data_IF_387850134249
#
_entry.id   IF_387850134249
#
_cell.length_a   1.000
_cell.length_b   1.000
_cell.length_c   1.000
_cell.angle_alpha   90.00
_cell.angle_beta   90.00
_cell.angle_gamma   90.00
#
_symmetry.space_group_name_H-M   'P 1'
#
loop_
_entity.id
_entity.type
_entity.pdbx_description
1 polymer ?
#
# COMPACT_ATOMS: atom_id res chain seq x y z
N UNK A 1 -11.53 22.38 5.06
CA UNK A 1 -13.06 21.90 4.72
C UNK A 1 -12.62 20.93 3.37
N UNK A 2 -11.84 21.17 2.67
CA UNK A 2 -10.99 19.92 2.12
C UNK A 2 -10.94 18.63 2.52
N UNK A 3 -10.19 18.61 3.39
CA UNK A 3 -10.08 17.07 4.28
C UNK A 3 -10.98 15.63 4.51
N UNK A 4 -12.22 16.32 4.60
CA UNK A 4 -13.25 15.25 4.71
C UNK A 4 -13.15 14.20 2.94
N UNK A 5 -13.40 15.48 1.81
CA UNK A 5 -13.99 14.57 0.54
C UNK A 5 -12.10 13.72 0.27
N UNK A 6 -11.34 14.47 0.86
CA UNK A 6 -9.27 13.78 0.04
C UNK A 6 -9.55 12.62 1.05
N UNK A 7 -10.21 12.65 2.37
CA UNK A 7 -9.92 11.38 3.09
C UNK A 7 -10.77 10.24 2.69
N UNK A 8 -12.09 10.19 2.11
CA UNK A 8 -13.00 9.08 1.91
C UNK A 8 -12.39 8.76 0.30
N UNK A 9 -12.20 9.70 -0.37
CA UNK A 9 -11.09 8.93 -2.23
C UNK A 9 -10.31 8.46 -1.38
N UNK A 10 -9.14 8.50 -0.95
CA UNK A 10 -8.12 7.88 -0.32
C UNK A 10 -8.68 6.34 0.52
N UNK A 11 -9.59 6.33 1.37
CA UNK A 11 -10.36 5.23 1.88
C UNK A 11 -10.61 4.24 0.50
N UNK A 12 -11.26 4.62 -0.11
CA UNK A 12 -11.96 4.79 -1.48
C UNK A 12 -11.05 3.72 -2.40
N UNK A 13 -9.75 4.12 -2.47
CA UNK A 13 -8.54 3.57 -3.12
C UNK A 13 -7.99 2.81 -2.29
N UNK A 14 -7.71 2.95 -0.98
CA UNK A 14 -7.25 1.83 0.01
C UNK A 14 -8.12 0.53 -0.33
N UNK A 15 -9.66 0.30 -0.29
CA UNK A 15 -10.09 -0.44 -0.25
C UNK A 15 -10.35 -0.86 -1.25
N UNK A 16 -10.41 -0.75 -2.31
CA UNK A 16 -10.39 -1.00 -3.97
C UNK A 16 -9.31 -1.77 -4.32
N UNK A 17 -7.73 -1.53 -3.61
CA UNK A 17 -6.33 -2.05 -3.58
C UNK A 17 -6.64 -3.30 -2.59
N UNK A 18 -6.86 -3.59 -1.82
CA UNK A 18 -7.60 -4.62 -0.56
C UNK A 18 -8.65 -5.52 -1.69
N UNK A 19 -9.31 -4.84 -1.94
CA UNK A 19 -10.24 -5.71 -3.23
C UNK A 19 -9.75 -6.34 -4.20
N UNK A 20 -8.75 -6.06 -5.16
CA UNK A 20 -8.26 -6.51 -5.82
C UNK A 20 -7.05 -7.56 -5.27
N UNK A 21 -6.40 -7.27 -4.96
CA UNK A 21 -5.32 -8.44 -4.24
C UNK A 21 -6.35 -9.47 -3.92
N UNK A 22 -7.18 -9.50 -3.05
CA UNK A 22 -8.25 -10.59 -2.50
C UNK A 22 -8.70 -11.03 -4.19
N UNK A 23 -9.36 -10.71 -4.99
CA UNK A 23 -9.54 -10.76 -5.93
C UNK A 23 -8.71 -11.49 -7.24
N UNK A 24 -7.17 -11.46 -6.94
CA UNK A 24 -5.89 -11.94 -7.91
C UNK A 24 -6.40 -13.81 -6.87
N UNK A 25 -5.70 -13.54 -5.53
CA UNK A 25 -5.76 -14.55 -4.95
C UNK A 25 -7.03 -15.32 -4.87
N UNK A 26 -7.99 -15.02 -4.85
CA UNK A 26 -9.07 -15.95 -5.36
C UNK A 26 -9.35 -16.22 -6.36
N UNK A 27 -8.42 -15.65 -7.81
CA UNK A 27 -8.93 -15.85 -9.07
C UNK A 27 -8.18 -17.15 -9.26
N UNK A 28 -6.77 -16.91 -8.55
CA UNK A 28 -5.68 -17.83 -8.34
C UNK A 28 -6.10 -19.63 -8.13
N UNK A 29 -6.78 -19.48 -7.19
CA UNK A 29 -7.71 -20.10 -6.39
C UNK A 29 -8.39 -21.28 -7.25
N UNK A 30 -9.54 -20.71 -8.10
CA UNK A 30 -10.51 -21.29 -8.36
C UNK A 30 -10.30 -21.30 -9.98
N UNK A 31 -9.40 -20.40 -10.58
CA UNK A 31 -8.66 -20.88 -11.99
C UNK A 31 -7.54 -20.28 -12.27
N UNK A 32 -6.53 -21.17 -11.86
CA UNK A 32 -5.43 -20.87 -12.16
C UNK A 32 -5.30 -20.50 -13.99
N UNK A 33 -6.01 -21.03 -14.76
CA UNK A 33 -5.77 -20.68 -16.38
C UNK A 33 -6.48 -19.56 -16.65
N UNK A 34 -8.09 -19.44 -16.05
CA UNK A 34 -8.67 -18.09 -16.20
C UNK A 34 -8.44 -16.81 -15.50
N UNK A 35 -7.80 -17.05 -14.39
CA UNK A 35 -7.38 -15.82 -13.53
C UNK A 35 -6.50 -14.61 -14.80
N UNK A 36 -6.89 -13.51 -14.89
CA UNK A 36 -6.24 -13.02 -15.43
C UNK A 36 -5.04 -12.56 -14.97
N UNK A 37 -4.16 -12.94 -15.44
CA UNK A 37 -2.59 -12.85 -15.15
C UNK A 37 -2.05 -11.54 -15.45
N UNK A 38 -2.47 -11.16 -16.49
CA UNK A 38 -2.02 -9.90 -17.03
C UNK A 38 -2.77 -8.30 -16.60
N UNK A 39 -3.82 -8.09 -16.29
CA UNK A 39 -4.45 -7.18 -16.67
C UNK A 39 -4.77 -6.46 -15.40
N UNK A 40 -5.34 -7.99 -14.60
CA UNK A 40 -5.55 -7.56 -12.81
C UNK A 40 -4.27 -7.29 -11.70
N UNK A 41 -3.13 -7.92 -12.12
CA UNK A 41 -1.91 -7.18 -11.11
C UNK A 41 -1.25 -6.27 -12.23
N UNK A 42 -1.77 -5.98 -13.46
CA UNK A 42 -0.97 -4.59 -13.82
C UNK A 42 -1.65 -3.59 -13.49
N UNK A 43 -2.92 -3.57 -13.04
CA UNK A 43 -4.26 -2.67 -12.46
C UNK A 43 -3.79 -2.44 -10.99
N UNK A 44 -3.41 -3.74 -10.00
CA UNK A 44 -3.37 -3.40 -8.85
C UNK A 44 -1.91 -3.04 -8.80
N UNK A 45 -0.90 -3.15 -9.59
CA UNK A 45 0.57 -2.53 -9.24
C UNK A 45 0.07 -1.00 -9.83
N UNK A 46 -0.55 -0.52 -10.93
CA UNK A 46 -0.38 0.80 -10.83
C UNK A 46 -1.53 1.74 -9.76
N UNK A 47 -2.39 1.05 -8.88
CA UNK A 47 -2.94 0.93 -7.42
C UNK A 47 -2.28 1.15 -6.45
N UNK A 48 -0.83 -0.04 -6.48
CA UNK A 48 0.03 0.53 -5.41
C UNK A 48 0.85 1.35 -5.46
N UNK A 49 1.02 1.60 -6.90
CA UNK A 49 1.76 2.84 -7.28
C UNK A 49 1.21 4.29 -6.43
N UNK A 50 0.13 4.43 -6.65
CA UNK A 50 -0.32 5.78 -6.89
C UNK A 50 -0.31 5.66 -4.97
N UNK A 51 -0.66 5.09 -4.56
CA UNK A 51 -0.40 4.97 -2.73
C UNK A 51 0.35 4.84 -2.35
N UNK A 52 1.90 4.56 -2.81
CA UNK A 52 3.20 4.98 -2.51
C UNK A 52 3.23 6.30 -2.78
N UNK A 53 3.28 6.68 -4.14
CA UNK A 53 3.46 8.01 -4.47
C UNK A 53 2.33 8.95 -3.39
N UNK A 54 1.04 8.70 -2.88
CA UNK A 54 0.60 9.52 -2.14
C UNK A 54 1.36 9.55 -0.61
N UNK A 55 1.93 8.44 0.06
CA UNK A 55 2.51 8.30 1.01
C UNK A 55 3.76 9.35 0.85
N UNK A 56 4.72 8.84 0.24
CA UNK A 56 5.62 9.99 0.02
C UNK A 56 5.71 11.06 -0.40
N UNK A 57 4.17 11.85 -0.92
CA UNK A 57 4.23 13.11 -1.43
C UNK A 57 3.74 13.61 0.18
N UNK A 58 3.39 12.94 1.22
CA UNK A 58 2.51 13.31 2.60
C UNK A 58 4.00 13.70 3.53
N UNK A 59 4.50 12.57 3.16
CA UNK A 59 6.40 12.62 3.66
C UNK A 59 7.19 14.54 3.65
N UNK A 60 6.79 14.16 2.15
CA UNK A 60 7.62 15.46 1.71
C UNK A 60 7.00 16.84 2.19
N UNK A 61 5.61 16.86 1.71
CA UNK A 61 4.58 18.30 2.79
C UNK A 61 5.12 18.11 4.05
N UNK A 62 5.17 17.03 5.19
CA UNK A 62 5.67 17.61 6.67
C UNK A 62 6.92 17.73 6.49
N UNK A 63 7.32 17.46 5.76
CA UNK A 63 9.19 17.96 5.74
C UNK A 63 9.34 19.34 5.35
N UNK A 64 8.40 20.32 4.27
CA UNK A 64 8.08 21.29 3.91
C UNK A 64 7.41 22.41 5.02
N UNK A 65 6.59 21.61 5.77
CA UNK A 65 5.95 22.00 6.71
C UNK A 65 6.31 22.28 7.47
N UNK A 66 7.36 21.17 8.06
CA UNK A 66 8.51 21.50 9.33
C UNK A 66 9.31 22.44 9.88
N UNK A 67 8.56 23.54 10.66
CA UNK A 67 9.07 25.04 10.55
C UNK A 67 10.52 24.82 11.37
N UNK A 68 11.94 24.67 10.25
CA UNK A 68 13.29 25.06 10.39
C UNK A 68 13.69 25.82 11.01
N UNK A 69 12.74 27.16 11.07
CA UNK A 69 13.35 28.55 11.10
C UNK A 69 13.11 29.06 12.97
N UNK A 70 11.99 28.36 13.16
CA UNK A 70 11.52 28.82 15.00
C UNK A 70 12.31 27.90 15.50
N UNK A 71 13.42 27.22 15.07
CA UNK A 71 13.49 25.71 16.21
C UNK A 71 15.17 25.41 16.48
N UNK A 72 15.87 26.01 15.75
CA UNK A 72 17.18 26.03 15.60
C UNK A 72 17.93 24.57 15.38
N UNK A 73 16.93 23.60 14.73
CA UNK A 73 16.88 22.41 14.82
C UNK A 73 17.86 21.76 14.25
N UNK A 74 18.79 21.07 14.81
CA UNK A 74 19.85 20.04 13.84
C UNK A 74 19.39 19.17 12.63
N UNK A 75 20.00 19.40 11.21
CA UNK A 75 18.98 18.38 10.52
C UNK A 75 18.83 16.71 11.15
N UNK A 76 19.90 16.42 11.91
CA UNK A 76 19.75 15.22 12.49
C UNK A 76 18.47 15.33 13.37
N UNK A 77 18.11 16.10 14.07
CA UNK A 77 16.70 16.29 15.53
C UNK A 77 15.40 16.17 14.25
N UNK A 78 15.59 17.09 13.05
CA UNK A 78 14.36 16.97 12.40
C UNK A 78 14.12 15.41 11.54
N UNK A 79 15.09 14.96 10.65
CA UNK A 79 14.98 13.56 10.30
C UNK A 79 14.60 12.47 11.76
N UNK A 80 15.18 12.52 12.95
CA UNK A 80 14.45 12.08 13.58
C UNK A 80 13.16 11.94 14.33
N UNK A 81 12.69 12.99 14.50
CA UNK A 81 11.12 13.74 14.41
C UNK A 81 10.31 13.11 13.27
N UNK A 82 11.02 13.19 11.57
CA UNK A 82 10.01 12.64 10.61
C UNK A 82 10.45 10.98 10.41
N UNK A 83 11.14 10.30 10.96
CA UNK A 83 11.25 9.05 11.60
C UNK A 83 9.74 8.64 12.19
N UNK A 84 9.74 9.24 13.42
CA UNK A 84 8.71 8.72 14.42
C UNK A 84 7.28 9.67 13.93
N UNK A 85 7.18 10.25 13.23
CA UNK A 85 5.98 10.71 12.49
C UNK A 85 5.77 9.93 11.81
N UNK A 86 6.83 8.93 10.80
CA UNK A 86 6.42 8.20 9.89
C UNK A 86 5.82 6.63 10.29
N UNK A 87 7.07 6.44 11.68
CA UNK A 87 5.95 5.27 12.10
C UNK A 87 4.69 5.83 13.03
N UNK A 88 4.52 6.57 13.51
CA UNK A 88 3.46 7.03 13.77
C UNK A 88 2.07 6.80 12.99
N UNK A 89 2.19 7.18 11.34
CA UNK A 89 1.48 6.63 10.62
C UNK A 89 1.91 5.66 9.57
N UNK A 90 1.99 4.84 10.38
CA UNK A 90 2.64 3.65 9.78
C UNK A 90 2.90 3.54 8.06
N UNK A 91 3.81 4.73 8.09
CA UNK A 91 3.77 4.39 6.37
C UNK A 91 4.70 3.63 5.77
N UNK A 92 5.87 3.45 6.63
CA UNK A 92 6.66 2.32 6.11
C UNK A 92 6.08 0.97 6.56
N UNK A 93 4.92 0.91 7.03
CA UNK A 93 4.89 -0.80 7.19
C UNK A 93 3.60 -0.92 5.92
N UNK A 94 3.15 0.41 5.73
CA UNK A 94 2.11 0.57 4.21
C UNK A 94 2.83 0.31 2.58
N UNK A 95 3.86 1.21 3.27
CA UNK A 95 4.69 1.06 1.74
C UNK A 95 5.16 -0.35 1.47
N UNK A 96 5.84 -0.81 2.27
CA UNK A 96 5.89 -2.32 2.67
C UNK A 96 5.15 -2.88 2.25
N UNK A 97 4.01 -3.57 2.56
CA UNK A 97 2.48 -3.66 1.82
C UNK A 97 2.67 -3.56 0.38
N UNK A 98 2.72 -2.58 -0.08
CA UNK A 98 2.64 -2.23 -1.20
C UNK A 98 3.52 -2.83 -2.32
N UNK A 99 5.13 -2.59 -2.06
CA UNK A 99 6.31 -3.21 -2.00
C UNK A 99 5.79 -4.87 -2.76
N UNK A 100 5.60 -5.73 -1.38
CA UNK A 100 5.45 -6.91 -1.53
C UNK A 100 4.26 -7.48 -2.45
N UNK A 101 3.07 -6.50 -2.75
CA UNK A 101 1.91 -7.15 -3.47
C UNK A 101 2.33 -6.99 -4.86
N UNK A 102 3.10 -5.60 -5.06
CA UNK A 102 3.87 -5.26 -6.72
C UNK A 102 4.75 -6.67 -6.78
N UNK A 103 5.69 -7.19 -5.86
CA UNK A 103 6.71 -7.99 -6.04
C UNK A 103 5.45 -9.48 -6.61
N UNK A 104 4.71 -9.76 -5.96
CA UNK A 104 3.94 -11.01 -6.46
C UNK A 104 2.90 -10.74 -7.55
N UNK A 105 2.61 -8.94 -7.91
CA UNK A 105 2.34 -9.13 -9.07
C UNK A 105 3.04 -9.06 -10.30
N UNK A 106 4.52 -8.49 -10.42
CA UNK A 106 5.53 -9.07 -11.30
C UNK A 106 5.91 -10.48 -11.71
N UNK A 107 6.15 -11.36 -10.30
CA UNK A 107 6.29 -13.01 -10.30
C UNK A 107 4.81 -13.46 -11.28
N UNK A 108 3.85 -13.34 -10.92
CA UNK A 108 2.51 -13.69 -11.77
C UNK A 108 2.46 -13.17 -13.02
N UNK A 109 2.86 -11.92 -13.59
CA UNK A 109 3.33 -11.44 -15.25
C UNK A 109 4.32 -12.13 -15.67
N UNK A 110 5.38 -12.58 -14.94
CA UNK A 110 6.55 -13.23 -15.55
C UNK A 110 6.20 -14.32 -15.75
N UNK A 111 5.49 -15.20 -14.96
CA UNK A 111 4.97 -16.44 -14.84
C UNK A 111 4.17 -16.72 -15.62
N UNK A 112 3.44 -15.99 -16.88
CA UNK A 112 2.10 -16.20 -17.69
C UNK A 112 2.94 -17.03 -18.83
N UNK A 113 3.94 -16.58 -19.27
CA UNK A 113 4.71 -16.65 -20.55
C UNK A 113 5.41 -17.82 -20.64
N UNK A 114 5.18 -19.13 -19.51
CA UNK A 114 6.21 -20.10 -19.25
C UNK A 114 5.28 -21.47 -19.38
N UNK A 115 5.45 -22.90 -19.57
CA UNK A 115 4.75 -24.01 -20.09
C UNK A 115 3.74 -24.26 -19.27
N UNK A 116 2.56 -24.61 -19.61
CA UNK A 116 1.35 -25.44 -18.30
C UNK A 116 1.30 -26.24 -17.38
N UNK A 117 2.90 -27.01 -17.37
CA UNK A 117 2.16 -28.17 -16.24
C UNK A 117 2.97 -27.83 -14.85
N UNK A 118 3.51 -26.67 -14.59
CA UNK A 118 3.75 -26.70 -13.35
C UNK A 118 3.09 -25.85 -12.38
N UNK A 119 2.28 -25.07 -12.74
CA UNK A 119 1.92 -23.64 -12.42
C UNK A 119 1.13 -23.94 -10.79
N UNK A 120 0.66 -24.78 -10.50
CA UNK A 120 0.51 -24.94 -8.91
C UNK A 120 0.92 -24.88 -8.22
N UNK A 121 2.62 -25.53 -7.98
CA UNK A 121 3.52 -25.59 -7.34
C UNK A 121 4.08 -24.28 -7.37
N UNK A 122 4.27 -23.51 -8.31
CA UNK A 122 5.00 -22.22 -8.16
C UNK A 122 3.92 -21.21 -7.64
N UNK A 123 2.75 -21.37 -7.94
CA UNK A 123 1.64 -20.30 -7.59
C UNK A 123 1.55 -19.89 -5.74
N UNK A 124 2.22 -21.15 -5.18
CA UNK A 124 2.06 -21.27 -3.46
C UNK A 124 2.81 -19.86 -3.13
N UNK A 125 3.91 -19.48 -3.54
CA UNK A 125 4.83 -18.45 -3.34
C UNK A 125 3.72 -17.26 -3.50
N UNK A 126 3.57 -17.08 -4.68
CA UNK A 126 3.15 -15.95 -4.98
C UNK A 126 1.56 -15.43 -4.38
N UNK A 127 0.94 -16.51 -3.80
CA UNK A 127 -0.25 -16.52 -3.12
C UNK A 127 0.15 -16.21 -1.55
N UNK A 128 1.02 -17.00 -1.21
CA UNK A 128 1.64 -16.34 0.72
C UNK A 128 2.02 -14.86 0.73
N UNK A 129 2.47 -14.32 -0.88
CA UNK A 129 2.94 -12.89 -0.73
C UNK A 129 1.43 -12.14 -0.40
N UNK A 130 0.74 -12.55 -1.43
CA UNK A 130 -0.71 -12.13 -1.77
C UNK A 130 -1.96 -11.94 -0.37
N UNK A 131 -1.73 -12.80 0.27
CA UNK A 131 -2.25 -13.44 1.51
C UNK A 131 -1.62 -12.92 2.37
N UNK A 132 -0.13 -12.42 2.99
CA UNK A 132 0.35 -11.51 4.02
C UNK A 132 0.00 -10.18 3.62
N UNK A 133 -0.05 -9.46 2.58
CA UNK A 133 -0.27 -8.19 2.19
C UNK A 133 -1.72 -7.91 2.35
N UNK A 134 -2.40 -8.49 1.87
CA UNK A 134 -4.29 -8.74 1.71
C UNK A 134 -4.35 -8.59 3.46
N UNK A 135 -3.37 -9.25 4.62
CA UNK A 135 -4.03 -9.51 6.09
C UNK A 135 -3.23 -8.11 6.43
N UNK A 136 -2.16 -7.48 6.00
CA UNK A 136 -1.64 -6.04 5.92
C UNK A 136 -2.75 -5.19 6.06
N UNK A 137 -2.95 -5.09 4.72
CA UNK A 137 -3.61 -4.57 4.12
C UNK A 137 -5.36 -4.28 4.57
N UNK A 138 -6.01 -5.48 5.07
CA UNK A 138 -7.21 -5.19 5.99
C UNK A 138 -6.93 -4.69 7.45
N UNK A 139 -5.51 -4.79 7.98
CA UNK A 139 -5.31 -4.15 9.06
C UNK A 139 -5.12 -3.16 9.41
N UNK A 140 -4.81 -2.17 8.51
CA UNK A 140 -4.69 -1.22 8.22
C UNK A 140 -5.96 -0.39 7.52
N UNK A 141 -6.99 -0.72 7.37
CA UNK A 141 -7.53 -0.28 6.36
C UNK A 141 -9.28 -0.49 7.94
N UNK A 142 -9.20 -1.58 8.55
CA UNK A 142 -9.62 -1.74 10.13
C UNK A 142 -9.20 -0.68 10.85
N UNK A 143 -7.80 -0.31 11.16
CA UNK A 143 -7.12 0.27 11.81
C UNK A 143 -7.59 2.02 11.05
N UNK A 144 -7.82 2.36 10.33
CA UNK A 144 -8.13 3.93 9.77
C UNK A 144 -9.83 4.06 10.23
N UNK A 145 -10.83 2.69 9.79
CA UNK A 145 -12.45 2.75 10.23
C UNK A 145 -12.44 3.03 11.89
N UNK A 146 -11.86 2.23 12.60
CA UNK A 146 -11.78 2.86 14.21
C UNK A 146 -11.02 3.40 14.45
N UNK A 147 -9.99 3.79 14.33
CA UNK A 147 -9.27 5.16 15.16
C UNK A 147 -9.73 6.66 14.21
N UNK A 148 -10.45 6.52 13.91
CA UNK A 148 -10.60 8.12 13.75
C UNK A 148 -10.02 9.07 14.31
N UNK A 149 -8.77 9.09 14.22
CA UNK A 149 -7.90 10.13 14.97
C UNK A 149 -7.97 11.72 14.73
N UNK A 150 -8.68 12.52 15.00
CA UNK A 150 -9.11 13.86 13.83
C UNK A 150 -7.55 14.44 14.64
N UNK A 151 -6.76 14.35 15.36
CA UNK A 151 -5.24 14.72 15.49
C UNK A 151 -4.40 14.08 14.98
N UNK A 152 -4.57 12.86 14.12
CA UNK A 152 -3.26 12.14 13.43
C UNK A 152 -3.45 12.27 11.92
N UNK A 153 -2.46 12.81 11.20
CA UNK A 153 -2.70 13.30 9.87
C UNK A 153 -2.79 14.70 8.86
N UNK A 154 -2.68 14.37 7.75
CA UNK A 154 -1.97 15.60 7.15
C UNK A 154 -3.04 16.92 7.47
N UNK A 155 -4.23 16.89 8.37
CA UNK A 155 -5.76 17.79 8.91
C UNK A 155 -5.15 18.40 10.14
N UNK A 156 -4.19 17.65 10.67
CA UNK A 156 -3.84 18.01 11.85
C UNK A 156 -2.63 19.13 11.74
N UNK A 157 -2.28 19.52 10.39
CA UNK A 157 -1.88 20.78 9.85
C UNK A 157 -2.98 21.60 9.28
#
# INVERSE_FOLDING_TARGET
>A
RFGRPLHFILLAVQLLYFVLILTIGFQLKVSPRGADRVRLPAVTMSVALLQCGYEIYAAIKWWISYDFNSRNVSLRKAFHELIKWMQTMHMLRKILCYMVAVIACILLITGSSLEPTSHVERDRPIWALLAISAFAAGFFMITALVVQNPRLGIFAL
#
